data_IF_483426358482
#
_entry.id   IF_483426358482
#
_cell.length_a   1.000
_cell.length_b   1.000
_cell.length_c   1.000
_cell.angle_alpha   90.00
_cell.angle_beta   90.00
_cell.angle_gamma   90.00
#
_symmetry.space_group_name_H-M   'P 1'
#
loop_
_entity.id
_entity.type
_entity.pdbx_description
1 polymer ?
#
# COMPACT_ATOMS: atom_id res chain seq x y z
N UNK A 1 -10.44 4.40 -9.47
CA UNK A 1 -9.16 5.18 -9.22
C UNK A 1 -8.57 5.58 -10.50
N UNK A 2 -7.74 6.91 -10.22
CA UNK A 2 -7.29 7.44 -11.22
C UNK A 2 -5.22 6.94 -11.02
N UNK A 3 -4.76 6.94 -12.21
CA UNK A 3 -3.25 6.27 -12.19
C UNK A 3 -2.31 7.20 -13.02
N UNK A 4 -1.23 7.18 -12.92
CA UNK A 4 -0.01 7.95 -13.17
C UNK A 4 1.28 6.65 -12.87
N UNK A 5 2.07 8.07 -14.25
CA UNK A 5 3.36 7.27 -14.26
C UNK A 5 4.50 7.89 -13.14
N UNK A 6 4.69 6.92 -12.15
CA UNK A 6 5.67 7.22 -11.22
C UNK A 6 7.16 8.01 -11.61
N UNK A 7 7.06 9.25 -11.54
CA UNK A 7 8.94 9.63 -12.40
C UNK A 7 8.93 9.14 -13.01
N UNK A 8 10.00 8.93 -13.50
CA UNK A 8 10.72 8.32 -14.65
C UNK A 8 10.98 6.72 -15.05
N UNK A 9 10.21 6.24 -14.06
CA UNK A 9 10.17 4.77 -13.97
C UNK A 9 9.53 3.59 -14.57
N UNK A 10 8.53 4.63 -15.48
CA UNK A 10 7.70 3.63 -16.36
C UNK A 10 6.40 2.78 -15.70
N UNK A 11 6.30 2.65 -14.20
CA UNK A 11 5.92 2.32 -13.53
C UNK A 11 4.05 3.20 -13.14
N UNK A 12 2.55 1.80 -13.75
CA UNK A 12 1.70 2.82 -13.55
C UNK A 12 1.24 2.53 -12.28
N UNK A 13 1.08 3.42 -11.49
CA UNK A 13 0.71 3.55 -10.10
C UNK A 13 -0.57 4.23 -9.64
N UNK A 14 -1.17 3.91 -8.79
CA UNK A 14 -2.40 4.54 -8.28
C UNK A 14 -2.03 6.26 -7.62
N UNK A 15 -2.71 7.25 -7.97
CA UNK A 15 -2.73 8.50 -8.05
C UNK A 15 -2.37 8.76 -5.84
N UNK A 16 -3.38 7.56 -5.36
CA UNK A 16 -3.55 7.77 -3.99
C UNK A 16 -2.88 6.19 -3.75
N UNK A 17 -1.36 6.51 -2.79
CA UNK A 17 -0.44 5.50 -2.25
C UNK A 17 -1.53 4.78 -0.97
N UNK A 18 -0.58 3.52 -0.29
CA UNK A 18 -1.06 3.46 1.16
C UNK A 18 0.20 3.00 1.64
N UNK A 19 0.08 3.74 3.23
CA UNK A 19 1.19 4.33 3.90
C UNK A 19 0.66 3.00 5.28
N UNK A 20 2.18 2.09 4.98
CA UNK A 20 2.40 0.91 6.08
C UNK A 20 2.42 0.80 6.81
N UNK A 21 2.76 2.35 7.46
CA UNK A 21 2.91 1.86 9.12
C UNK A 21 1.66 1.92 10.01
N UNK A 22 0.74 2.03 9.99
CA UNK A 22 -0.91 1.82 10.18
C UNK A 22 -1.07 0.39 10.50
N UNK A 23 -0.25 -0.69 9.50
CA UNK A 23 -0.39 -1.44 9.57
C UNK A 23 -0.36 -2.25 11.14
N UNK A 24 0.89 -1.88 11.25
CA UNK A 24 1.03 -2.35 13.42
C UNK A 24 -0.30 -2.47 13.84
N UNK A 25 -1.11 -1.95 13.74
CA UNK A 25 -2.46 -2.15 14.75
C UNK A 25 -3.15 -2.95 14.43
N UNK A 26 -2.94 -3.84 13.53
CA UNK A 26 -4.09 -4.74 13.28
C UNK A 26 -3.36 -6.03 13.64
N UNK A 27 -4.23 -7.10 13.92
CA UNK A 27 -3.64 -8.19 13.58
C UNK A 27 -3.35 -8.91 12.79
N UNK A 28 -2.85 -10.17 12.70
CA UNK A 28 -1.58 -10.28 11.33
C UNK A 28 -2.55 -10.94 10.24
N UNK A 29 -4.01 -11.73 10.96
CA UNK A 29 -4.84 -12.50 9.78
C UNK A 29 -5.30 -11.73 9.77
N UNK A 30 -5.73 -9.98 10.11
CA UNK A 30 -6.74 -9.39 9.41
C UNK A 30 -6.00 -8.64 8.36
N UNK A 31 -4.51 -8.84 7.84
CA UNK A 31 -4.01 -7.83 7.13
C UNK A 31 -4.31 -8.72 6.16
N UNK A 32 -5.03 -9.76 5.09
CA UNK A 32 -5.06 -10.31 3.21
C UNK A 32 -6.68 -9.46 3.43
N UNK A 33 -7.20 -9.44 4.17
CA UNK A 33 -8.13 -8.68 4.34
C UNK A 33 -8.41 -7.39 3.58
N UNK A 34 -7.21 -6.35 4.47
CA UNK A 34 -7.12 -5.02 3.96
C UNK A 34 -6.19 -4.92 3.02
N UNK A 35 -5.64 -5.81 2.63
CA UNK A 35 -4.95 -5.96 1.11
C UNK A 35 -5.90 -5.84 0.37
N UNK A 36 -6.81 -6.95 0.00
CA UNK A 36 -7.94 -6.80 -0.77
C UNK A 36 -8.78 -6.11 -1.07
N UNK A 37 -9.04 -5.38 0.30
CA UNK A 37 -10.10 -4.38 0.25
C UNK A 37 -9.40 -3.01 -0.83
N UNK A 38 -7.39 -2.78 -0.48
CA UNK A 38 -6.78 -2.13 -1.15
C UNK A 38 -7.00 -2.27 -2.58
N UNK A 39 -6.80 -3.68 -2.93
CA UNK A 39 -7.04 -4.01 -4.84
C UNK A 39 -8.38 -3.97 -4.99
N UNK A 40 -9.38 -4.20 -4.58
CA UNK A 40 -10.39 -3.57 -4.90
C UNK A 40 -11.11 -2.06 -4.91
N UNK A 41 -10.31 -1.49 -4.74
CA UNK A 41 -10.38 0.19 -4.44
C UNK A 41 -9.18 0.68 -5.58
N UNK A 42 -8.45 -0.08 -5.91
CA UNK A 42 -7.44 -0.04 -7.35
C UNK A 42 -6.17 0.49 -6.70
N UNK A 43 -5.79 0.55 -5.63
CA UNK A 43 -4.52 0.68 -4.74
C UNK A 43 -3.34 -0.15 -4.98
N UNK A 44 -2.68 0.31 -5.96
CA UNK A 44 -1.72 -0.65 -6.50
C UNK A 44 -0.21 -0.17 -6.14
N UNK A 45 0.09 0.95 -5.12
CA UNK A 45 0.91 1.77 -4.56
C UNK A 45 1.19 1.72 -2.72
N UNK A 46 1.83 0.94 -2.36
CA UNK A 46 2.27 0.66 -0.86
C UNK A 46 3.86 1.27 -0.69
N UNK A 47 3.52 1.89 0.35
CA UNK A 47 4.73 2.76 1.19
C UNK A 47 5.19 1.74 2.47
N UNK A 48 6.47 1.04 2.25
CA UNK A 48 6.95 0.37 3.77
C UNK A 48 8.39 1.02 3.95
N UNK A 49 8.94 0.55 5.57
CA UNK A 49 10.50 0.63 5.50
C UNK A 49 10.68 -0.19 6.67
N UNK A 50 12.16 -1.00 6.56
CA UNK A 50 12.44 -1.89 8.17
C UNK A 50 12.03 -1.46 9.26
N UNK A 51 11.82 -0.07 9.66
CA UNK A 51 11.41 0.79 10.76
C UNK A 51 10.12 0.38 11.15
N UNK A 52 8.64 0.21 10.13
CA UNK A 52 7.55 -0.30 10.31
C UNK A 52 7.43 -1.40 10.53
N UNK A 53 7.84 -1.66 12.26
CA UNK A 53 7.08 -3.08 12.85
C UNK A 53 8.33 -3.13 13.69
N UNK A 54 9.35 -4.46 13.80
CA UNK A 54 10.13 -4.73 14.36
C UNK A 54 11.71 -4.18 14.29
N UNK A 55 11.78 -3.76 13.12
CA UNK A 55 13.17 -3.32 12.84
C UNK A 55 13.79 -4.25 11.76
#
# INVERSE_FOLDING_TARGET
>A
MQYVTLGKTGLCVSRVGFGGIPIQRIEKDEAPALIEALVENGINYIDTAPVYGTG
#
